data_IF_400496588315
#
_entry.id   IF_400496588315
#
_cell.length_a   1.000
_cell.length_b   1.000
_cell.length_c   1.000
_cell.angle_alpha   90.00
_cell.angle_beta   90.00
_cell.angle_gamma   90.00
#
_symmetry.space_group_name_H-M   'P 1'
#
loop_
_entity.id
_entity.type
_entity.pdbx_description
1 polymer ?
#
# COMPACT_ATOMS: atom_id res chain seq x y z
N UNK A 1 7.57 -7.94 0.02
CA UNK A 1 7.08 -6.42 1.26
C UNK A 1 5.59 -6.53 0.99
N UNK A 2 4.67 -6.77 -0.41
CA UNK A 2 3.26 -6.50 0.02
C UNK A 2 2.69 -7.73 0.87
N UNK A 3 3.37 -9.28 0.50
CA UNK A 3 3.08 -10.35 1.30
C UNK A 3 2.67 -10.02 2.70
N UNK A 4 4.28 -9.41 3.46
CA UNK A 4 4.23 -9.33 4.83
C UNK A 4 3.54 -7.81 5.38
N UNK A 5 3.02 -6.77 3.74
CA UNK A 5 1.91 -5.81 4.68
C UNK A 5 0.32 -6.41 4.64
N UNK A 6 0.54 -7.20 3.94
CA UNK A 6 -0.86 -7.72 4.06
C UNK A 6 -1.49 -9.05 4.40
N UNK A 7 -0.03 -9.35 5.21
CA UNK A 7 -0.44 -10.03 6.47
C UNK A 7 -1.14 -9.60 7.95
N UNK A 8 -0.53 -8.49 7.60
CA UNK A 8 -1.25 -7.80 9.15
C UNK A 8 -2.65 -7.46 8.99
N UNK A 9 -3.69 -7.70 9.58
CA UNK A 9 -5.30 -7.56 10.11
C UNK A 9 -5.28 -5.53 10.39
N UNK A 10 -6.00 -5.16 9.36
CA UNK A 10 -6.09 -3.78 9.58
C UNK A 10 -7.25 -3.69 10.82
N UNK A 11 -6.99 -2.58 11.46
CA UNK A 11 -7.61 -1.49 12.79
C UNK A 11 -8.80 -1.97 12.44
N UNK A 12 -10.15 -2.28 13.07
CA UNK A 12 -11.54 -2.03 12.76
C UNK A 12 -11.72 -0.20 12.75
N UNK A 13 -11.05 0.80 12.88
CA UNK A 13 -11.52 1.92 12.99
C UNK A 13 -10.95 2.43 11.60
N UNK A 14 -10.40 1.67 10.70
CA UNK A 14 -10.11 2.06 9.62
C UNK A 14 -11.22 1.82 8.37
N UNK A 15 -11.68 2.82 7.34
CA UNK A 15 -12.37 2.95 6.22
C UNK A 15 -12.08 1.50 5.50
N UNK A 16 -13.22 0.68 5.12
CA UNK A 16 -12.97 -0.06 3.98
C UNK A 16 -13.44 0.05 2.87
N UNK A 17 -13.13 0.99 1.90
CA UNK A 17 -14.14 1.58 0.63
C UNK A 17 -13.73 0.38 -0.45
N UNK A 18 -13.61 -0.80 -0.56
CA UNK A 18 -13.43 -2.03 -1.39
C UNK A 18 -13.87 -3.11 -1.16
N UNK A 19 -14.42 -3.05 0.05
CA UNK A 19 -15.96 -3.88 0.68
C UNK A 19 -14.71 -4.89 1.32
N UNK A 20 -14.93 -5.97 1.31
CA UNK A 20 -14.95 -7.23 2.10
C UNK A 20 -13.03 -7.36 2.10
N UNK A 21 -12.54 -7.74 3.26
CA UNK A 21 -11.45 -7.63 3.47
C UNK A 21 -11.20 -7.23 4.72
N UNK A 22 -9.77 -8.01 5.51
CA UNK A 22 -9.16 -7.29 6.58
C UNK A 22 -7.49 -7.01 6.69
N UNK A 23 -6.75 -7.01 5.26
CA UNK A 23 -5.80 -6.87 4.96
C UNK A 23 -5.51 -5.20 5.47
N UNK A 24 -4.17 -4.56 6.26
CA UNK A 24 -4.01 -2.96 6.09
C UNK A 24 -3.79 -2.84 4.01
N UNK A 25 -4.28 -2.06 4.00
CA UNK A 25 -3.74 -1.79 2.76
C UNK A 25 -3.31 -0.43 2.69
N UNK A 26 -2.14 0.29 1.91
CA UNK A 26 -1.60 1.26 1.60
C UNK A 26 -2.01 2.39 1.14
N UNK A 27 -2.26 2.01 0.06
CA UNK A 27 -2.87 2.84 -1.25
C UNK A 27 -2.47 3.90 -1.81
N UNK A 28 -1.09 3.79 -1.66
CA UNK A 28 -0.03 4.61 -1.81
C UNK A 28 1.37 4.39 -2.32
N UNK A 29 1.15 3.29 -2.08
CA UNK A 29 2.99 2.49 -2.23
C UNK A 29 3.61 2.71 -3.13
N UNK A 30 4.60 3.47 -3.11
CA UNK A 30 5.99 3.70 -4.26
C UNK A 30 7.14 3.92 -3.73
N UNK A 31 8.31 3.83 -4.11
CA UNK A 31 9.95 4.03 -3.82
C UNK A 31 9.87 4.70 -2.83
N UNK A 32 9.20 6.02 -3.21
CA UNK A 32 9.31 7.12 -1.84
C UNK A 32 8.59 7.32 -0.68
N UNK A 33 7.68 6.72 -0.55
CA UNK A 33 7.15 5.79 0.61
C UNK A 33 8.16 5.07 1.32
N UNK A 34 8.89 4.38 1.05
CA UNK A 34 9.92 3.18 1.54
C UNK A 34 11.32 3.87 1.79
N UNK A 35 11.46 3.54 3.23
CA UNK A 35 13.11 4.02 3.79
C UNK A 35 13.32 2.88 3.97
N UNK A 36 14.77 1.79 3.53
CA UNK A 36 15.12 1.04 4.01
C UNK A 36 16.40 1.16 5.06
N UNK A 37 16.50 1.28 5.86
CA UNK A 37 17.15 1.20 7.32
C UNK A 37 17.81 -0.67 7.30
N UNK A 38 18.81 -0.71 7.48
CA UNK A 38 19.90 -1.91 7.47
C UNK A 38 19.43 -2.95 6.82
N UNK A 39 18.94 -2.75 6.04
CA UNK A 39 18.17 -3.88 5.03
C UNK A 39 16.73 -4.00 4.54
N UNK A 40 16.17 -3.25 5.98
CA UNK A 40 14.89 -3.28 6.12
C UNK A 40 14.10 -1.95 5.73
N UNK A 41 12.63 -2.50 5.13
CA UNK A 41 11.58 -1.70 4.64
C UNK A 41 10.98 -1.02 5.45
N UNK A 42 11.07 0.37 5.64
CA UNK A 42 9.84 0.76 6.37
C UNK A 42 9.08 1.35 5.75
N UNK A 43 7.55 1.46 5.74
CA UNK A 43 6.59 1.92 5.03
C UNK A 43 6.31 3.51 5.86
N UNK A 44 6.03 4.50 5.88
CA UNK A 44 6.02 5.78 5.56
C UNK A 44 4.40 6.40 4.73
N UNK A 45 3.79 7.88 5.81
CA UNK A 45 2.91 8.03 4.66
C UNK A 45 1.54 8.04 4.97
N UNK A 46 1.19 6.98 5.81
CA UNK A 46 0.11 5.76 5.92
C UNK A 46 -1.70 7.03 5.71
N UNK A 47 -1.29 8.15 4.63
CA UNK A 47 -2.61 8.90 5.06
C UNK A 47 -4.11 8.34 4.34
N UNK A 48 -3.61 7.53 3.01
CA UNK A 48 -4.58 6.44 2.56
C UNK A 48 -4.87 5.11 2.86
N UNK A 49 -4.49 5.25 4.18
CA UNK A 49 -4.46 3.54 5.04
C UNK A 49 -6.22 2.90 5.15
N UNK A 50 -6.14 2.16 4.44
CA UNK A 50 -7.70 1.27 4.81
C UNK A 50 -7.55 0.01 5.27
N UNK A 51 -8.53 -0.83 5.05
CA UNK A 51 -8.86 -2.13 5.22
C UNK A 51 -9.80 -2.30 3.80
N UNK A 52 -9.32 -3.44 3.66
CA UNK A 52 -9.88 -4.20 2.03
C UNK A 52 -8.98 -5.57 1.92
N UNK A 53 -9.51 -5.92 0.50
CA UNK A 53 -8.40 -7.23 -0.10
C UNK A 53 -6.97 -6.71 -0.33
N UNK A 54 -6.64 -7.55 -0.35
CA UNK A 54 -5.02 -7.41 -0.85
C UNK A 54 -4.44 -7.36 -1.91
N UNK A 55 -5.26 -8.02 -3.36
CA UNK A 55 -4.94 -7.06 -4.26
C UNK A 55 -5.43 -5.57 -4.95
N UNK A 56 -6.34 -4.83 -4.13
CA UNK A 56 -6.93 -3.20 -4.38
C UNK A 56 -5.61 -2.88 -4.18
N UNK A 57 -4.23 -2.84 -3.26
CA UNK A 57 -3.57 -2.23 -2.92
C UNK A 57 -2.33 -2.86 -4.02
N UNK A 58 -2.00 -3.97 -4.55
CA UNK A 58 -1.18 -4.22 -5.45
C UNK A 58 -1.87 -3.64 -6.98
N UNK A 59 -3.43 -2.96 -7.08
CA UNK A 59 -3.65 -2.77 -8.16
C UNK A 59 -2.99 -1.43 -8.42
N UNK A 60 -3.41 -0.76 -6.59
CA UNK A 60 -2.83 0.87 -6.37
C UNK A 60 -1.47 0.97 -7.52
N UNK A 61 -0.46 0.20 -6.33
CA UNK A 61 1.15 0.40 -6.67
C UNK A 61 1.22 0.05 -7.57
N UNK A 62 0.66 -0.85 -8.70
CA UNK A 62 1.05 -1.14 -10.27
C UNK A 62 0.57 0.47 -11.03
N UNK A 63 -0.61 1.03 -10.54
CA UNK A 63 -0.99 2.12 -11.47
C UNK A 63 -0.46 3.37 -11.27
N UNK A 64 0.11 3.47 -9.78
CA UNK A 64 0.75 4.85 -9.49
C UNK A 64 2.26 4.52 -10.36
N UNK A 65 3.18 3.45 -10.59
CA UNK A 65 4.46 2.81 -10.68
C UNK A 65 3.89 3.08 -12.61
N UNK A 66 3.35 3.00 -12.83
CA UNK A 66 3.23 2.68 -14.48
C UNK A 66 2.80 4.11 -15.12
N UNK A 67 1.59 5.35 -14.17
CA UNK A 67 1.99 6.39 -14.45
C UNK A 67 2.92 7.15 -14.38
N UNK A 68 3.64 7.16 -13.44
CA UNK A 68 5.18 7.31 -13.42
C UNK A 68 6.27 7.32 -14.51
N UNK A 69 6.30 6.23 -15.09
CA UNK A 69 7.03 5.96 -16.30
C UNK A 69 6.23 6.39 -17.93
N UNK A 70 4.94 6.32 -17.46
CA UNK A 70 4.17 7.20 -19.06
C UNK A 70 4.29 8.92 -19.00
N UNK A 71 4.99 9.80 -18.10
CA UNK A 71 5.49 11.16 -17.65
C UNK A 71 6.54 11.04 -17.95
N UNK A 72 7.19 11.22 -19.22
CA UNK A 72 8.63 11.99 -19.27
C UNK A 72 9.10 12.94 -19.01
N UNK A 73 9.32 13.35 -18.21
CA UNK A 73 10.45 14.27 -17.68
C UNK A 73 11.52 14.96 -19.21
#
# INVERSE_FOLDING_TARGET
MHGRLHAITAPAWLPSPFGEGQALLHLDLHPENVIVAAGVPYLIDWTNAAAGPAPADITQTWVLIASSLASPR
#
